data_IF_734943116038
#
_entry.id   IF_734943116038
#
_cell.length_a   1.000
_cell.length_b   1.000
_cell.length_c   1.000
_cell.angle_alpha   90.00
_cell.angle_beta   90.00
_cell.angle_gamma   90.00
#
_symmetry.space_group_name_H-M   'P 1'
#
loop_
_entity.id
_entity.type
_entity.pdbx_description
1 polymer ?
#
# COMPACT_ATOMS: atom_id res chain seq x y z
N UNK A 1 6.91 -0.69 -11.68
CA UNK A 1 6.94 -0.11 -10.49
C UNK A 1 7.80 -0.89 -9.69
N UNK A 2 8.97 -0.33 -8.29
CA UNK A 2 9.15 -0.82 -7.56
C UNK A 2 9.75 -2.29 -7.08
N UNK A 3 7.84 -3.01 -6.83
CA UNK A 3 8.22 -3.92 -6.26
C UNK A 3 7.95 -5.03 -7.94
N UNK A 4 8.07 -4.80 -9.00
CA UNK A 4 8.50 -5.71 -9.64
C UNK A 4 9.86 -5.57 -10.42
N UNK A 5 10.68 -4.49 -10.13
CA UNK A 5 11.76 -4.79 -9.99
C UNK A 5 12.54 -5.38 -8.83
N UNK A 6 11.79 -5.17 -7.37
CA UNK A 6 12.42 -6.14 -6.43
C UNK A 6 12.26 -7.62 -6.52
N UNK A 7 10.90 -8.37 -7.03
CA UNK A 7 10.65 -9.46 -7.20
C UNK A 7 11.94 -9.86 -8.46
N UNK A 8 12.03 -9.23 -9.84
CA UNK A 8 13.16 -9.30 -10.80
C UNK A 8 14.65 -9.70 -9.52
N UNK A 9 14.55 -8.54 -8.65
CA UNK A 9 16.16 -8.89 -8.24
C UNK A 9 16.18 -9.64 -7.16
N UNK A 10 14.97 -10.60 -6.41
CA UNK A 10 15.49 -11.53 -5.84
C UNK A 10 15.33 -12.51 -6.62
N UNK A 11 14.57 -12.87 -7.85
CA UNK A 11 14.73 -14.01 -8.69
C UNK A 11 16.52 -14.38 -8.95
N UNK A 12 17.00 -13.11 -9.26
CA UNK A 12 18.18 -13.39 -9.61
C UNK A 12 19.57 -13.35 -8.56
N UNK A 13 18.77 -12.95 -7.56
CA UNK A 13 19.88 -13.42 -6.08
C UNK A 13 19.87 -14.94 -6.04
N UNK A 14 17.78 -15.49 -5.93
CA UNK A 14 18.56 -16.93 -5.87
C UNK A 14 18.62 -17.81 -7.19
N UNK A 15 19.35 -16.83 -8.40
CA UNK A 15 19.53 -17.73 -9.45
C UNK A 15 18.16 -18.77 -9.76
N UNK A 16 16.99 -18.39 -10.06
CA UNK A 16 15.66 -18.77 -10.64
C UNK A 16 14.88 -17.81 -11.48
N UNK A 17 13.78 -18.06 -12.56
CA UNK A 17 12.90 -17.26 -13.16
C UNK A 17 12.02 -16.97 -12.39
N UNK A 18 11.69 -15.42 -12.46
CA UNK A 18 11.01 -15.23 -11.46
C UNK A 18 9.61 -14.83 -12.35
N UNK A 19 8.30 -15.21 -12.21
CA UNK A 19 7.32 -15.06 -13.28
C UNK A 19 5.73 -14.26 -12.45
N UNK A 20 5.88 -12.69 -13.09
CA UNK A 20 5.30 -12.00 -12.14
C UNK A 20 3.81 -11.84 -13.02
N UNK A 21 2.87 -12.27 -12.27
CA UNK A 21 1.29 -12.25 -12.57
C UNK A 21 0.91 -11.17 -11.85
N UNK A 22 -0.09 -10.36 -12.40
CA UNK A 22 -0.91 -9.30 -12.16
C UNK A 22 -2.38 -10.17 -11.39
N UNK A 23 -2.88 -9.40 -10.46
CA UNK A 23 -3.93 -9.85 -9.77
C UNK A 23 -4.71 -9.14 -8.58
N UNK A 24 -5.83 -9.28 -8.48
CA UNK A 24 -6.54 -8.19 -7.59
C UNK A 24 -6.35 -8.13 -6.42
N UNK A 25 -5.45 -7.54 -6.02
CA UNK A 25 -5.08 -6.91 -4.02
C UNK A 25 -5.37 -7.43 -3.42
N UNK A 26 -7.01 -8.06 -3.34
CA UNK A 26 -7.55 -8.57 -2.22
C UNK A 26 -7.81 -10.10 -1.83
N UNK A 27 -6.98 -10.76 -3.25
CA UNK A 27 -7.21 -11.98 -3.49
C UNK A 27 -5.67 -12.75 -3.47
N UNK A 28 -4.96 -11.90 -2.90
CA UNK A 28 -3.61 -12.19 -3.48
C UNK A 28 -3.34 -13.21 -2.21
N UNK A 29 -2.85 -12.50 -0.94
CA UNK A 29 -2.98 -13.17 -0.06
C UNK A 29 -3.86 -14.23 0.30
N UNK A 30 -5.17 -14.83 -0.21
CA UNK A 30 -5.50 -16.13 0.21
C UNK A 30 -4.97 -17.14 -0.78
N UNK A 31 -4.03 -16.64 -1.49
CA UNK A 31 -3.95 -17.59 -3.12
C UNK A 31 -2.57 -18.16 -3.37
N UNK A 32 -2.01 -17.14 -1.56
CA UNK A 32 -0.39 -17.61 -1.78
C UNK A 32 -0.44 -19.27 -1.11
N UNK A 33 0.74 -20.05 -1.71
CA UNK A 33 0.87 -21.30 -1.19
C UNK A 33 0.41 -22.41 -2.00
N UNK A 34 -0.75 -21.64 -2.98
CA UNK A 34 -1.78 -22.61 -3.34
C UNK A 34 -1.51 -22.11 -5.33
N UNK A 35 -1.55 -21.00 -5.86
CA UNK A 35 -1.39 -20.47 -6.93
C UNK A 35 -0.08 -19.76 -7.32
N UNK A 36 0.40 -18.55 -6.36
CA UNK A 36 1.62 -18.01 -6.52
C UNK A 36 2.45 -18.28 -5.17
N UNK A 37 3.70 -18.37 -5.35
CA UNK A 37 4.70 -18.58 -4.05
C UNK A 37 4.74 -17.38 -3.19
N UNK A 38 5.37 -16.20 -3.67
CA UNK A 38 4.99 -15.19 -3.14
C UNK A 38 4.40 -14.34 -3.49
N UNK A 39 3.91 -13.09 -2.85
CA UNK A 39 3.10 -11.73 -3.25
C UNK A 39 3.91 -10.48 -2.94
N UNK A 40 4.08 -9.28 -3.65
CA UNK A 40 4.59 -8.37 -3.77
C UNK A 40 3.48 -7.48 -4.05
N UNK A 41 2.98 -6.46 -3.58
CA UNK A 41 2.10 -5.02 -3.83
C UNK A 41 1.99 -4.72 -2.66
N UNK A 42 2.99 -4.26 -2.14
CA UNK A 42 3.10 -2.80 -1.11
C UNK A 42 2.03 -3.22 -0.07
N UNK A 43 2.19 -4.35 0.47
CA UNK A 43 0.89 -5.15 1.50
C UNK A 43 1.43 -4.38 3.03
N UNK A 44 1.02 -3.75 3.34
CA UNK A 44 1.24 -3.24 5.15
C UNK A 44 1.10 -3.97 5.63
N UNK A 45 2.17 -4.54 6.57
CA UNK A 45 1.62 -5.62 7.93
C UNK A 45 0.93 -5.01 8.59
N UNK A 46 0.25 -5.76 8.82
CA UNK A 46 -0.84 -6.19 10.23
C UNK A 46 -0.75 -7.18 10.54
N UNK A 47 -1.67 -7.56 12.02
CA UNK A 47 -1.46 -8.62 12.92
C UNK A 47 -2.56 -9.45 12.13
N UNK A 48 -3.62 -9.51 11.42
CA UNK A 48 -4.25 -10.16 10.61
C UNK A 48 -3.72 -10.98 9.79
N UNK A 49 -2.89 -9.82 8.66
CA UNK A 49 -2.10 -10.42 7.63
C UNK A 49 -0.99 -10.76 7.95
N UNK A 50 -0.52 -10.78 8.92
CA UNK A 50 0.87 -12.34 9.87
C UNK A 50 -0.15 -12.88 10.61
N UNK A 51 -1.18 -13.75 10.62
CA UNK A 51 -1.96 -14.83 11.09
C UNK A 51 -1.87 -15.42 10.15
N UNK A 52 -2.14 -15.10 9.10
CA UNK A 52 -2.64 -15.86 7.75
C UNK A 52 -0.89 -16.65 6.81
N UNK A 53 -0.28 -15.62 6.59
CA UNK A 53 0.96 -15.44 5.79
C UNK A 53 2.26 -14.65 6.91
N UNK A 54 3.51 -15.33 6.29
CA UNK A 54 4.98 -14.58 6.60
C UNK A 54 5.38 -13.12 5.76
N UNK A 55 5.63 -12.49 6.19
CA UNK A 55 6.09 -11.03 5.64
C UNK A 55 7.28 -10.20 5.90
N UNK A 56 7.45 -10.66 5.11
CA UNK A 56 9.27 -9.89 5.46
C UNK A 56 8.90 -8.44 4.72
N UNK A 57 9.54 -7.99 5.98
CA UNK A 57 9.51 -5.90 5.63
C UNK A 57 10.27 -5.77 4.98
N UNK A 58 10.16 -4.79 3.77
CA UNK A 58 11.58 -4.20 3.03
C UNK A 58 10.88 -2.94 2.34
N UNK A 59 10.28 -1.84 2.91
CA UNK A 59 10.09 -0.49 2.52
C UNK A 59 8.92 0.06 3.69
N UNK A 60 9.12 1.40 4.45
CA UNK A 60 8.21 1.75 5.30
C UNK A 60 7.11 2.76 4.71
N UNK A 61 6.04 2.56 4.29
CA UNK A 61 5.46 3.69 3.50
C UNK A 61 4.23 4.01 4.45
N UNK A 62 3.55 5.23 4.90
CA UNK A 62 2.51 6.01 5.03
C UNK A 62 1.08 6.15 3.78
N UNK A 63 0.24 6.67 4.82
CA UNK A 63 -0.91 6.57 3.52
C UNK A 63 -1.00 8.56 3.09
N UNK A 64 -1.40 8.50 2.13
CA UNK A 64 -2.10 10.29 1.91
C UNK A 64 -3.44 10.47 1.05
N UNK A 65 -3.57 11.25 1.49
CA UNK A 65 -4.93 11.82 0.06
C UNK A 65 -4.70 12.27 -0.96
N UNK A 66 -5.45 12.24 -1.94
CA UNK A 66 -5.65 12.82 -3.25
C UNK A 66 -7.06 13.52 -3.30
N UNK A 67 -6.87 14.94 -3.75
CA UNK A 67 -8.13 15.73 -3.82
C UNK A 67 -7.64 16.24 -6.03
N UNK A 68 -8.88 16.38 -5.85
CA UNK A 68 -9.20 17.58 -7.32
C UNK A 68 -7.51 18.28 -7.29
N UNK A 69 -7.67 19.20 -8.26
CA UNK A 69 -6.46 20.35 -8.34
C UNK A 69 -7.55 21.73 -7.85
N UNK A 70 -6.93 22.24 -6.68
CA UNK A 70 -7.27 23.30 -6.20
C UNK A 70 -8.42 22.99 -5.00
N UNK A 71 -8.30 21.82 -5.01
CA UNK A 71 -9.51 21.03 -3.83
C UNK A 71 -11.03 21.82 -3.96
N UNK A 72 -11.90 21.85 -5.07
CA UNK A 72 -12.87 22.30 -5.46
C UNK A 72 -13.90 21.83 -4.24
N UNK A 73 -13.95 20.45 -3.50
CA UNK A 73 -15.08 20.44 -2.52
C UNK A 73 -14.45 20.78 -1.36
N UNK A 74 -13.44 21.69 -0.75
CA UNK A 74 -12.93 22.10 0.22
C UNK A 74 -12.66 20.88 1.67
N UNK A 75 -11.95 19.68 0.63
CA UNK A 75 -11.69 18.56 1.61
C UNK A 75 -10.55 18.76 2.83
N UNK A 76 -11.02 18.40 4.44
CA UNK A 76 -9.68 18.81 5.49
C UNK A 76 -8.96 17.55 5.68
N UNK A 77 -8.14 17.40 6.14
CA UNK A 77 -7.44 15.94 6.54
C UNK A 77 -7.04 15.87 7.88
N UNK A 78 -6.89 16.88 8.56
CA UNK A 78 -5.97 16.72 9.59
C UNK A 78 -6.62 16.40 10.90
N UNK A 79 -7.77 15.87 10.96
CA UNK A 79 -8.58 14.77 11.99
C UNK A 79 -9.99 14.59 10.72
N UNK A 80 -9.79 12.90 10.72
CA UNK A 80 -10.77 12.06 10.16
C UNK A 80 -12.41 12.68 10.26
N UNK A 81 -12.49 13.32 11.51
CA UNK A 81 -14.12 13.69 11.69
C UNK A 81 -14.42 15.14 10.91
N UNK A 82 -13.66 15.47 10.21
CA UNK A 82 -13.48 16.69 8.83
C UNK A 82 -13.92 15.74 7.99
N UNK A 83 -13.94 14.64 7.76
CA UNK A 83 -14.07 14.17 6.44
C UNK A 83 -15.89 13.33 6.22
N UNK A 84 -16.26 13.67 7.73
CA UNK A 84 -17.66 13.45 7.70
C UNK A 84 -18.89 14.29 6.84
N UNK A 85 -19.62 13.25 5.95
CA UNK A 85 -20.69 14.20 4.81
C UNK A 85 -19.54 14.03 3.72
N UNK A 86 -18.56 13.60 3.29
CA UNK A 86 -17.67 13.42 1.97
C UNK A 86 -17.57 11.82 1.39
N UNK A 87 -17.27 12.01 0.42
CA UNK A 87 -17.01 10.38 -0.17
C UNK A 87 -15.65 10.19 -0.59
N UNK A 88 -15.18 9.11 0.20
CA UNK A 88 -13.59 9.16 -0.15
C UNK A 88 -13.44 7.45 -0.84
N UNK A 89 -12.64 7.52 -1.85
CA UNK A 89 -12.36 5.99 -2.75
C UNK A 89 -10.88 5.46 -2.08
N UNK A 90 -11.32 4.23 -1.91
CA UNK A 90 -10.08 3.42 -1.54
C UNK A 90 -9.97 2.02 -2.32
N UNK A 91 -8.96 1.36 -2.81
CA UNK A 91 -8.89 -0.03 -3.06
C UNK A 91 -9.32 -1.06 -2.19
N UNK A 92 -10.18 -1.91 -1.97
CA UNK A 92 -11.16 -2.74 -1.78
C UNK A 92 -9.72 -3.51 -0.67
N UNK A 93 -9.80 -4.43 0.40
CA UNK A 93 -8.90 -4.90 1.09
C UNK A 93 -7.42 -4.69 1.72
N UNK A 94 -7.49 -3.01 1.09
CA UNK A 94 -6.13 -2.43 1.68
C UNK A 94 -6.66 -1.34 3.23
N UNK A 95 -5.12 -1.19 3.90
CA UNK A 95 -5.39 -0.90 5.32
C UNK A 95 -6.06 0.58 5.22
N UNK A 96 -5.97 1.33 4.26
CA UNK A 96 -6.89 2.57 4.03
C UNK A 96 -8.48 1.87 3.77
N UNK A 97 -8.84 1.23 3.31
CA UNK A 97 -10.50 1.30 3.39
C UNK A 97 -10.80 0.87 4.98
N UNK A 98 -9.66 -0.27 5.50
CA UNK A 98 -10.38 -0.21 7.49
C UNK A 98 -10.10 1.21 7.97
N UNK A 99 -9.32 1.75 7.94
CA UNK A 99 -8.96 3.48 8.02
C UNK A 99 -10.45 4.05 8.25
N UNK A 100 -10.70 3.91 6.95
CA UNK A 100 -11.60 4.86 6.44
C UNK A 100 -13.12 4.16 6.58
N UNK A 101 -13.02 2.84 6.90
CA UNK A 101 -14.51 2.58 7.75
C UNK A 101 -14.64 2.65 9.16
N UNK A 102 -13.46 3.02 9.65
CA UNK A 102 -13.38 3.31 11.28
C UNK A 102 -13.67 4.79 11.35
N UNK A 103 -13.22 5.44 10.59
CA UNK A 103 -13.55 6.77 10.31
C UNK A 103 -15.12 7.12 10.07
N UNK A 104 -15.89 6.57 9.44
CA UNK A 104 -17.32 6.45 8.93
C UNK A 104 -17.84 5.73 10.46
N UNK A 105 -17.34 4.66 10.90
CA UNK A 105 -18.61 4.89 12.42
C UNK A 105 -17.99 5.82 13.26
N UNK A 106 -16.83 6.08 13.38
CA UNK A 106 -16.50 7.66 14.57
C UNK A 106 -17.59 8.64 13.96
N UNK A 107 -18.02 8.71 12.64
CA UNK A 107 -18.51 10.19 12.05
C UNK A 107 -19.65 9.53 12.85
N UNK A 108 -20.83 8.42 12.63
CA UNK A 108 -21.55 7.99 13.21
C UNK A 108 -22.27 7.92 14.33
N UNK A 109 -21.08 7.75 15.49
CA UNK A 109 -21.19 7.50 16.66
C UNK A 109 -21.32 9.24 17.30
N UNK A 110 -20.23 10.21 16.45
CA UNK A 110 -20.56 11.24 16.48
C UNK A 110 -21.78 12.64 16.43
N UNK A 111 -22.77 11.74 15.91
CA UNK A 111 -23.98 12.59 15.01
C UNK A 111 -23.66 12.84 13.81
N UNK A 112 -22.49 12.93 13.21
CA UNK A 112 -22.00 13.87 12.50
C UNK A 112 -22.56 13.04 10.81
N UNK A 113 -22.92 13.72 9.76
CA UNK A 113 -23.11 13.31 8.52
C UNK A 113 -21.90 12.46 8.06
N UNK A 114 -22.97 11.66 6.87
CA UNK A 114 -22.22 10.08 7.14
C UNK A 114 -21.04 10.33 6.36
N UNK A 115 -19.91 9.70 6.19
CA UNK A 115 -18.61 9.18 5.61
C UNK A 115 -18.97 8.61 4.53
N UNK A 116 -18.80 8.76 3.44
CA UNK A 116 -19.30 7.27 2.55
C UNK A 116 -18.00 6.81 2.27
N UNK A 117 -17.49 5.40 2.08
CA UNK A 117 -16.72 4.60 1.54
C UNK A 117 -16.72 3.94 0.53
N UNK A 118 -16.62 4.63 -0.77
CA UNK A 118 -16.26 3.44 -1.92
C UNK A 118 -15.43 3.16 -2.44
N UNK A 119 -15.12 1.43 -2.07
CA UNK A 119 -14.35 0.48 -2.33
C UNK A 119 -14.26 -0.02 -4.11
N UNK A 120 -13.01 0.12 -4.40
CA UNK A 120 -12.82 -0.05 -5.77
C UNK A 120 -11.80 -1.58 -5.80
N UNK A 121 -12.20 -2.12 -7.07
CA UNK A 121 -11.37 -3.34 -7.09
C UNK A 121 -9.50 -2.75 -7.34
N UNK A 122 -9.50 -1.63 -8.07
CA UNK A 122 -8.01 -1.40 -8.36
C UNK A 122 -7.83 0.03 -7.81
N UNK A 123 -6.90 0.34 -7.68
CA UNK A 123 -7.12 2.35 -7.36
C UNK A 123 -6.69 2.80 -8.96
N UNK A 124 -6.44 2.72 -9.67
CA UNK A 124 -6.50 2.83 -10.96
C UNK A 124 -8.01 3.67 -11.59
N UNK A 125 -8.92 2.62 -10.74
CA UNK A 125 -10.21 3.58 -10.98
C UNK A 125 -10.91 4.31 -10.10
N UNK A 126 -10.62 4.09 -8.43
CA UNK A 126 -10.19 5.64 -7.44
C UNK A 126 -10.02 6.67 -8.31
N UNK A 127 -8.79 6.30 -8.41
CA UNK A 127 -7.53 7.97 -9.49
C UNK A 127 -8.88 8.63 -10.17
N UNK A 128 -9.43 7.21 -11.24
CA UNK A 128 -10.56 7.85 -12.39
C UNK A 128 -11.74 8.71 -12.01
N UNK A 129 -12.37 7.92 -10.57
CA UNK A 129 -13.62 8.76 -9.78
C UNK A 129 -13.26 9.59 -9.75
N UNK A 130 -11.59 9.82 -8.56
CA UNK A 130 -11.64 11.26 -8.37
C UNK A 130 -11.53 12.60 -9.02
N UNK A 131 -10.70 12.10 -10.75
CA UNK A 131 -10.72 12.94 -11.85
C UNK A 131 -12.36 12.98 -12.24
N UNK A 132 -12.92 12.50 -12.10
CA UNK A 132 -14.02 12.72 -12.92
C UNK A 132 -15.26 13.26 -11.50
N UNK A 133 -14.68 13.83 -10.39
CA UNK A 133 -15.63 14.55 -9.17
C UNK A 133 -17.03 13.09 -9.20
N UNK A 134 -16.74 12.16 -8.91
CA UNK A 134 -17.68 11.01 -9.00
C UNK A 134 -17.33 10.87 -7.30
N UNK A 135 -16.11 10.93 -6.60
CA UNK A 135 -15.60 10.82 -5.39
C UNK A 135 -15.24 12.28 -4.71
N UNK A 136 -14.74 12.56 -3.29
CA UNK A 136 -13.94 13.54 -3.28
C UNK A 136 -12.84 13.96 -2.93
N UNK A 137 -12.65 12.85 -2.59
CA UNK A 137 -10.82 12.40 -2.50
C UNK A 137 -10.68 11.00 -2.64
N UNK A 138 -9.60 10.60 -2.62
CA UNK A 138 -9.07 9.17 -2.48
C UNK A 138 -7.93 9.02 -1.36
N UNK A 139 -7.75 7.87 -0.60
CA UNK A 139 -6.75 7.84 0.00
C UNK A 139 -6.09 6.31 0.25
N UNK A 140 -4.99 6.27 -0.04
CA UNK A 140 -4.14 5.03 -0.15
C UNK A 140 -2.85 5.81 0.24
N UNK A 141 -1.96 4.28 -0.06
CA UNK A 141 -0.61 4.30 0.02
C UNK A 141 0.38 5.18 -0.72
N UNK A 142 1.62 6.70 0.32
CA UNK A 142 1.71 7.82 -0.42
C UNK A 142 2.96 7.49 -1.47
N UNK A 143 3.67 6.52 -1.76
CA UNK A 143 4.39 6.23 -3.02
C UNK A 143 2.63 6.08 -4.21
N UNK A 144 1.25 5.41 -3.76
CA UNK A 144 0.67 5.53 -4.78
C UNK A 144 0.10 6.88 -5.06
N UNK A 145 -0.30 7.31 -4.65
CA UNK A 145 -0.99 8.96 -4.06
C UNK A 145 0.08 9.91 -5.07
N UNK A 146 1.66 9.84 -4.44
CA UNK A 146 2.32 10.54 -5.20
C UNK A 146 2.01 10.07 -6.80
N UNK A 147 2.57 8.69 -7.45
CA UNK A 147 2.66 8.13 -8.73
C UNK A 147 0.82 8.65 -9.19
N UNK A 148 -0.18 8.85 -8.63
CA UNK A 148 -1.33 9.30 -9.39
C UNK A 148 -1.32 10.66 -9.89
N UNK A 149 -0.77 11.39 -9.12
CA UNK A 149 -0.67 12.63 -9.73
C UNK A 149 0.26 13.27 -10.82
N UNK A 150 1.47 12.63 -10.80
CA UNK A 150 2.41 12.21 -12.06
C UNK A 150 1.29 12.03 -13.28
N UNK A 151 0.83 10.29 -13.13
CA UNK A 151 -0.08 9.87 -14.05
C UNK A 151 -1.46 10.79 -14.58
N UNK A 152 -1.97 11.73 -13.79
CA UNK A 152 -3.01 12.46 -14.35
C UNK A 152 -2.52 14.13 -14.76
N UNK A 153 -1.21 14.41 -14.80
CA UNK A 153 -0.96 15.65 -15.07
C UNK A 153 -1.28 16.79 -14.53
N UNK A 154 -1.16 16.50 -13.23
CA UNK A 154 -1.73 17.50 -11.95
C UNK A 154 -3.19 17.67 -11.86
N UNK A 155 -4.10 16.96 -12.80
CA UNK A 155 -5.85 16.87 -12.32
C UNK A 155 -6.04 16.79 -10.66
N UNK A 156 -5.35 15.97 -10.23
CA UNK A 156 -5.33 15.69 -8.96
C UNK A 156 -3.96 16.07 -7.93
N UNK A 157 -3.93 16.72 -6.64
CA UNK A 157 -2.68 16.91 -5.89
C UNK A 157 -2.91 15.94 -4.40
N UNK A 158 -1.95 15.88 -4.02
CA UNK A 158 -1.63 15.41 -2.51
C UNK A 158 -2.07 16.30 -1.52
N UNK A 159 -2.76 15.62 -0.51
CA UNK A 159 -3.39 16.87 0.71
C UNK A 159 -2.84 16.23 1.46
N UNK A 160 -2.53 16.94 2.36
CA UNK A 160 -2.30 16.70 4.01
C UNK A 160 -0.80 15.97 4.16
N UNK A 161 -0.81 15.32 5.57
CA UNK A 161 0.68 14.70 5.87
C UNK A 161 0.60 13.19 5.60
N UNK A 162 1.95 12.93 5.54
CA UNK A 162 2.10 11.13 5.18
C UNK A 162 1.62 10.45 6.64
N UNK A 163 0.42 10.39 6.82
CA UNK A 163 0.00 9.30 8.44
C UNK A 163 0.24 7.91 8.28
N UNK A 164 0.15 7.53 9.45
CA UNK A 164 0.34 5.91 9.48
C UNK A 164 1.42 4.65 8.86
N UNK A 165 2.39 5.59 8.64
CA UNK A 165 3.52 5.16 8.47
C UNK A 165 4.23 3.69 8.86
N UNK A 166 4.10 2.58 7.90
CA UNK A 166 4.28 1.21 8.59
C UNK A 166 5.02 0.54 7.76
N UNK A 167 5.66 -0.10 8.04
CA UNK A 167 6.40 -1.50 7.37
C UNK A 167 5.76 -2.43 6.40
N UNK A 168 5.90 -2.26 5.43
CA UNK A 168 5.10 -3.48 3.97
C UNK A 168 6.47 -4.57 3.84
N UNK A 169 5.56 -5.65 3.53
CA UNK A 169 6.28 -6.98 3.38
C UNK A 169 5.51 -7.38 2.08
N UNK A 170 7.01 -8.50 1.54
CA UNK A 170 6.74 -9.75 0.75
C UNK A 170 5.93 -10.69 1.38
N UNK A 171 4.77 -10.91 0.97
CA UNK A 171 4.41 -11.90 1.35
C UNK A 171 4.36 -13.84 0.56
N UNK A 172 4.16 -14.29 2.07
CA UNK A 172 4.92 -15.85 1.37
C UNK A 172 4.29 -17.10 2.52
N UNK A 173 3.78 -18.01 2.07
CA UNK A 173 2.88 -19.40 2.89
C UNK A 173 3.99 -19.47 4.44
N UNK A 174 3.17 -19.87 5.13
CA UNK A 174 3.45 -20.25 6.54
C UNK A 174 3.88 -21.57 6.74
N UNK A 175 3.36 -22.32 5.65
CA UNK A 175 3.61 -24.32 5.48
C UNK A 175 5.24 -24.10 4.83
N UNK A 176 5.77 -23.17 4.07
CA UNK A 176 6.89 -23.26 3.51
C UNK A 176 7.94 -22.12 4.73
N UNK A 177 8.44 -22.81 5.39
CA UNK A 177 9.66 -21.76 6.38
C UNK A 177 10.75 -21.53 5.54
N UNK A 178 11.28 -22.70 4.56
CA UNK A 178 12.37 -22.52 3.73
C UNK A 178 12.40 -21.43 3.04
N UNK A 179 11.25 -21.39 1.89
CA UNK A 179 11.25 -20.76 0.90
C UNK A 179 11.15 -19.06 1.55
N UNK A 180 9.76 -18.92 2.74
CA UNK A 180 10.69 -17.65 3.76
C UNK A 180 11.60 -17.03 3.70
N UNK A 181 12.39 -17.83 4.24
CA UNK A 181 13.67 -17.68 4.65
C UNK A 181 14.87 -17.28 3.85
N UNK A 182 14.26 -18.20 2.18
CA UNK A 182 15.55 -17.59 1.44
C UNK A 182 15.05 -16.41 0.97
N UNK A 183 13.70 -15.98 0.69
CA UNK A 183 13.00 -14.54 0.47
C UNK A 183 13.47 -13.60 1.64
N UNK A 184 13.49 -13.76 2.77
CA UNK A 184 14.07 -12.87 3.77
C UNK A 184 15.71 -12.97 3.37
N UNK A 185 16.66 -13.60 3.45
CA UNK A 185 18.15 -13.68 3.18
C UNK A 185 17.97 -12.84 1.43
N UNK A 186 17.84 -12.96 0.82
CA UNK A 186 17.69 -12.36 -0.55
C UNK A 186 16.67 -10.79 -0.88
N UNK A 187 16.31 -10.80 0.32
CA UNK A 187 15.77 -9.16 0.43
C UNK A 187 16.77 -8.42 1.38
N UNK A 188 17.45 -9.00 2.06
CA UNK A 188 18.42 -8.25 2.99
C UNK A 188 19.90 -8.20 2.29
N UNK A 189 20.35 -9.48 1.51
CA UNK A 189 20.94 -9.26 0.60
C UNK A 189 21.02 -8.15 -0.29
N UNK A 190 19.95 -7.81 -1.24
CA UNK A 190 19.86 -6.71 -1.52
C UNK A 190 19.84 -4.88 -0.70
N UNK A 191 19.64 -5.22 0.17
CA UNK A 191 19.08 -4.12 0.80
C UNK A 191 20.96 -3.78 1.01
N UNK A 192 21.71 -5.00 1.59
CA UNK A 192 23.35 -4.70 1.67
C UNK A 192 24.05 -4.24 1.42
N UNK A 193 23.66 -5.12 -0.38
CA UNK A 193 24.48 -4.74 -1.55
C UNK A 193 23.87 -3.21 -2.21
N UNK A 194 23.02 -2.20 -1.30
CA UNK A 194 22.28 -1.38 -1.87
C UNK A 194 21.61 -1.07 -3.16
N UNK A 195 21.37 -2.45 -3.64
CA UNK A 195 20.92 -2.39 -4.37
C UNK A 195 19.41 -2.12 -4.61
N UNK A 196 18.52 -2.09 -3.33
CA UNK A 196 17.63 -1.87 -3.20
C UNK A 196 17.38 -0.63 -3.04
N UNK A 197 17.72 0.48 -2.43
CA UNK A 197 18.09 1.77 -2.52
C UNK A 197 18.24 2.46 -4.04
N UNK A 198 19.07 1.63 -4.79
CA UNK A 198 19.42 1.90 -6.21
C UNK A 198 17.99 2.12 -7.03
N UNK A 199 16.93 1.09 -6.67
CA UNK A 199 15.97 0.78 -7.17
C UNK A 199 14.51 1.84 -6.49
N UNK A 200 14.54 1.68 -5.11
CA UNK A 200 14.09 3.34 -4.99
C UNK A 200 14.45 4.91 -5.56
N UNK A 201 15.68 4.66 -5.69
CA UNK A 201 15.74 5.66 -6.47
C UNK A 201 15.48 6.35 -7.26
N UNK A 202 15.57 5.04 -8.20
CA UNK A 202 14.86 5.04 -9.94
C UNK A 202 13.13 5.31 -9.82
N UNK A 203 12.30 5.26 -8.78
CA UNK A 203 10.94 5.49 -8.44
C UNK A 203 10.99 6.74 -7.62
N UNK A 204 11.69 7.54 -7.43
CA UNK A 204 11.37 8.77 -6.50
C UNK A 204 11.00 8.41 -5.24
N UNK A 205 11.53 7.39 -4.64
CA UNK A 205 10.77 6.91 -3.12
C UNK A 205 12.27 6.48 -2.29
N UNK A 206 13.20 6.84 -2.50
CA UNK A 206 14.57 7.07 -1.51
C UNK A 206 14.36 6.59 0.29
N UNK A 207 13.30 7.80 0.45
CA UNK A 207 13.40 7.81 2.07
C UNK A 207 12.60 6.50 2.59
N UNK A 208 12.11 5.87 2.22
CA UNK A 208 11.00 4.74 2.43
C UNK A 208 12.04 3.60 2.63
N UNK A 209 13.48 3.38 2.16
CA UNK A 209 13.97 2.24 2.07
C UNK A 209 14.41 1.14 3.41
N UNK A 210 13.55 0.25 4.27
CA UNK A 210 14.24 -0.13 5.41
C UNK A 210 15.58 -0.99 4.83
N UNK A 211 16.57 -0.68 5.82
CA UNK A 211 17.74 -1.11 6.17
C UNK A 211 17.81 -2.89 6.50
N UNK A 212 16.85 -3.29 7.30
CA UNK A 212 16.57 -4.78 7.66
C UNK A 212 15.34 -5.37 6.94
N UNK A 213 15.05 -6.57 6.61
CA UNK A 213 14.37 -7.42 6.01
C UNK A 213 14.16 -8.15 7.22
N UNK A 214 13.34 -7.54 8.26
CA UNK A 214 12.24 -8.29 9.24
C UNK A 214 11.62 -9.39 9.01
N UNK A 215 11.19 -10.28 10.11
CA UNK A 215 10.35 -11.41 9.23
C UNK A 215 9.13 -10.88 10.54
N UNK A 216 7.93 -11.06 9.90
CA UNK A 216 7.37 -10.20 10.35
C UNK A 216 6.92 -8.79 11.56
N UNK A 217 7.38 -8.50 10.99
CA UNK A 217 7.81 -7.01 12.42
C UNK A 217 6.34 -6.96 13.07
N UNK A 218 6.75 -6.37 14.76
CA UNK A 218 6.24 -5.60 15.07
C UNK A 218 5.40 -4.34 14.38
N UNK A 219 3.78 -4.21 14.48
CA UNK A 219 3.51 -3.17 13.90
C UNK A 219 2.99 -2.22 15.46
N UNK A 220 2.78 -1.16 15.81
CA UNK A 220 2.15 -0.43 17.05
C UNK A 220 0.83 -0.14 16.56
N UNK A 221 -0.22 -0.32 17.73
CA UNK A 221 -1.46 -0.49 17.46
C UNK A 221 -1.82 0.88 17.42
#
# INVERSE_FOLDING_TARGET
GYDVDLTNAIAAVLGVKGKVHTAEFDSIIASIGSKYDAGISSFTVTPERTAEVDMTAYINVGSRFNVQAGNPKGVETSDHLQLCGRTIGVQVGTAQETTMRDAAEKCAQAGKPVLSVRSYSKQSEATTGLVGGTIDATYSDSTVAGYAVELTDGQIVTLGEIEDAAPQGVVTAKADPQFTAAIQAAVQYLMDQGIWQKILDNWGVKDAALTTAELNPAVKE
#
